data_IF_877909086446
#
_entry.id   IF_877909086446
#
_cell.length_a   1.000
_cell.length_b   1.000
_cell.length_c   1.000
_cell.angle_alpha   90.00
_cell.angle_beta   90.00
_cell.angle_gamma   90.00
#
_symmetry.space_group_name_H-M   'P 1'
#
loop_
_entity.id
_entity.type
_entity.pdbx_description
1 polymer ?
#
# COMPACT_ATOMS: atom_id res chain seq x y z
N UNK A 1 8.65 35.32 7.20
CA UNK A 1 7.59 34.51 8.24
C UNK A 1 6.23 35.35 6.91
N UNK A 2 5.33 34.38 6.67
CA UNK A 2 4.28 34.28 6.39
C UNK A 2 3.41 33.13 6.21
N UNK A 3 3.36 32.53 6.89
CA UNK A 3 2.21 31.56 6.59
C UNK A 3 1.14 31.37 6.05
N UNK A 4 1.11 31.53 4.89
CA UNK A 4 -0.14 32.13 3.84
C UNK A 4 -0.16 30.41 3.88
N UNK A 5 -1.08 29.62 4.91
CA UNK A 5 -1.33 28.64 4.56
C UNK A 5 -2.19 27.87 3.17
N UNK A 6 -1.19 27.72 2.46
CA UNK A 6 -1.23 26.73 0.76
C UNK A 6 -3.14 26.14 0.89
N UNK A 7 -3.84 27.16 0.41
CA UNK A 7 -5.39 25.98 0.27
C UNK A 7 -5.20 24.91 -0.51
N UNK A 8 -5.76 24.07 0.89
CA UNK A 8 -5.37 22.50 0.78
C UNK A 8 -6.31 21.82 -0.78
N UNK A 9 -5.98 21.57 -1.52
CA UNK A 9 -6.99 21.16 -2.55
C UNK A 9 -7.22 19.99 -2.07
N UNK A 10 -9.00 19.56 -2.55
CA UNK A 10 -8.99 18.05 -2.07
C UNK A 10 -8.63 17.13 -3.55
N UNK A 11 -8.42 15.52 -2.91
CA UNK A 11 -7.66 14.67 -3.14
C UNK A 11 -8.81 14.59 -4.67
N UNK A 12 -10.20 14.32 -4.58
CA UNK A 12 -11.07 14.74 -6.17
C UNK A 12 -10.72 15.68 -7.30
N UNK A 13 -10.21 17.25 -6.58
CA UNK A 13 -9.65 17.99 -7.80
C UNK A 13 -8.24 17.98 -7.92
N UNK A 14 -7.85 17.33 -7.49
CA UNK A 14 -6.00 16.74 -8.00
C UNK A 14 -6.16 15.58 -8.85
N UNK A 15 -7.21 14.58 -8.97
CA UNK A 15 -7.59 13.64 -9.57
C UNK A 15 -8.00 13.82 -10.78
N UNK A 16 -8.69 15.35 -11.13
CA UNK A 16 -9.65 15.92 -12.22
C UNK A 16 -9.47 15.47 -13.91
N UNK A 17 -8.23 15.22 -13.79
CA UNK A 17 -7.44 15.03 -15.33
C UNK A 17 -7.34 13.95 -15.51
N UNK A 18 -8.04 12.79 -14.23
CA UNK A 18 -7.95 11.17 -14.50
C UNK A 18 -8.91 10.71 -15.82
N UNK A 19 -8.30 10.08 -17.03
CA UNK A 19 -9.51 9.73 -18.00
C UNK A 19 -9.86 8.18 -17.70
N UNK A 20 -11.27 8.23 -18.70
CA UNK A 20 -11.72 6.73 -18.10
C UNK A 20 -10.91 5.52 -18.29
N UNK A 21 -10.01 5.58 -18.71
CA UNK A 21 -8.72 4.58 -18.80
C UNK A 21 -8.17 4.02 -17.33
N UNK A 22 -8.20 5.37 -17.02
CA UNK A 22 -6.96 5.57 -15.68
C UNK A 22 -7.94 4.89 -14.90
N UNK A 23 -9.11 5.57 -14.07
CA UNK A 23 -10.33 5.38 -13.47
C UNK A 23 -10.46 3.87 -13.36
N UNK A 24 -10.43 3.31 -14.88
CA UNK A 24 -10.38 1.86 -15.03
C UNK A 24 -9.55 0.41 -14.43
N UNK A 25 -8.09 1.52 -14.42
CA UNK A 25 -6.85 0.86 -13.94
C UNK A 25 -6.67 0.97 -12.50
N UNK A 26 -7.17 2.13 -12.15
CA UNK A 26 -6.93 2.66 -10.46
C UNK A 26 -8.14 1.20 -9.94
N UNK A 27 -9.26 1.08 -10.35
CA UNK A 27 -9.85 -0.14 -10.07
C UNK A 27 -9.61 -1.26 -9.79
N UNK A 28 -8.75 -1.62 -10.95
CA UNK A 28 -8.45 -3.36 -10.86
C UNK A 28 -7.12 -2.96 -9.65
N UNK A 29 -6.47 -1.71 -9.81
CA UNK A 29 -5.04 -1.34 -8.69
C UNK A 29 -5.52 -2.14 -7.35
N UNK A 30 -7.10 -1.61 -7.24
CA UNK A 30 -7.65 -1.67 -5.88
C UNK A 30 -7.94 -3.33 -5.59
N UNK A 31 -8.30 -3.62 -6.46
CA UNK A 31 -8.52 -5.43 -6.46
C UNK A 31 -7.54 -5.95 -6.29
N UNK A 32 -5.96 -5.62 -6.55
CA UNK A 32 -4.87 -6.13 -6.39
C UNK A 32 -4.88 -5.87 -5.39
N UNK A 33 -4.75 -5.05 -4.74
CA UNK A 33 -4.48 -4.14 -2.79
C UNK A 33 -5.19 -5.30 -2.42
N UNK A 34 -6.69 -5.50 -2.40
CA UNK A 34 -7.40 -6.44 -1.89
C UNK A 34 -6.77 -7.33 -1.40
N UNK A 35 -6.29 -8.59 -2.87
CA UNK A 35 -5.61 -9.38 -2.67
C UNK A 35 -4.55 -9.65 -2.33
N UNK A 36 -3.32 -8.61 -2.67
CA UNK A 36 -2.20 -8.75 -1.92
C UNK A 36 -2.13 -8.66 -0.59
N UNK A 37 -3.36 -7.51 0.26
CA UNK A 37 -3.59 -7.61 1.81
C UNK A 37 -4.03 -8.82 2.14
N UNK A 38 -4.91 -9.70 1.69
CA UNK A 38 -4.89 -11.25 2.14
C UNK A 38 -4.38 -12.31 2.47
N UNK A 39 -3.34 -12.01 1.26
CA UNK A 39 -2.36 -13.09 1.03
C UNK A 39 -1.45 -12.73 2.52
N UNK A 40 -0.92 -11.64 2.53
CA UNK A 40 -0.12 -11.75 3.94
C UNK A 40 -0.71 -12.21 5.18
N UNK A 41 -2.21 -12.50 5.39
CA UNK A 41 -2.50 -12.79 6.82
C UNK A 41 -2.64 -14.44 6.90
N UNK A 42 -2.93 -14.61 5.42
CA UNK A 42 -3.03 -15.83 5.18
C UNK A 42 -1.47 -16.65 5.38
N UNK A 43 -0.32 -16.37 4.75
CA UNK A 43 0.99 -16.75 4.78
C UNK A 43 1.66 -16.77 6.63
N UNK A 44 0.77 -16.28 7.34
CA UNK A 44 1.00 -16.47 8.47
C UNK A 44 0.16 -17.28 9.39
N UNK A 45 -0.96 -17.68 8.45
CA UNK A 45 -2.01 -18.98 9.53
C UNK A 45 -1.29 -19.81 8.99
N UNK A 46 -1.12 -20.10 7.35
CA UNK A 46 -0.34 -21.43 6.78
C UNK A 46 1.21 -21.89 7.83
N UNK A 47 2.08 -20.93 8.54
CA UNK A 47 3.07 -20.58 9.09
C UNK A 47 2.37 -21.20 10.87
N UNK A 48 1.13 -21.18 11.22
CA UNK A 48 0.85 -21.10 12.55
C UNK A 48 0.70 -22.63 12.51
N UNK A 49 -0.28 -23.76 11.38
CA UNK A 49 -0.52 -25.05 10.68
C UNK A 49 0.77 -25.57 11.25
N UNK A 50 2.02 -25.13 10.34
CA UNK A 50 3.36 -25.92 10.68
C UNK A 50 3.64 -25.94 11.46
N UNK A 51 4.26 -24.45 12.30
CA UNK A 51 4.58 -23.99 13.60
C UNK A 51 3.68 -25.51 14.70
N UNK A 52 2.55 -25.87 14.47
CA UNK A 52 1.90 -26.99 15.45
C UNK A 52 2.49 -28.22 14.64
N UNK A 53 2.17 -28.58 13.46
CA UNK A 53 2.66 -30.00 13.45
C UNK A 53 3.77 -30.06 13.79
N UNK A 54 5.05 -29.40 13.91
CA UNK A 54 6.24 -29.77 14.07
C UNK A 54 6.15 -29.21 15.68
N UNK A 55 5.40 -28.63 16.67
CA UNK A 55 5.17 -28.59 18.29
C UNK A 55 4.84 -30.38 18.28
N UNK A 56 3.69 -30.83 17.64
CA UNK A 56 2.65 -32.41 18.27
C UNK A 56 3.83 -33.27 17.57
N UNK A 57 4.95 -33.08 16.40
CA UNK A 57 5.47 -34.29 16.50
C UNK A 57 6.86 -34.34 17.61
N UNK A 58 7.32 -33.16 18.18
CA UNK A 58 8.18 -32.59 19.21
C UNK A 58 7.39 -33.18 20.40
N UNK A 59 6.37 -33.06 20.98
CA UNK A 59 5.76 -33.93 21.71
C UNK A 59 5.59 -35.35 21.53
N UNK A 60 5.49 -35.92 20.77
CA UNK A 60 5.28 -37.35 20.46
C UNK A 60 6.47 -37.85 20.65
N UNK A 61 7.61 -37.13 19.53
CA UNK A 61 9.03 -37.81 20.04
C UNK A 61 9.05 -38.06 21.49
N UNK A 62 8.69 -36.75 22.57
CA UNK A 62 9.06 -36.81 23.89
C UNK A 62 8.40 -38.37 24.80
N UNK A 63 6.78 -38.96 24.28
CA UNK A 63 6.11 -39.36 24.62
C UNK A 63 6.67 -40.70 24.21
N UNK A 64 7.32 -41.31 23.63
CA UNK A 64 7.16 -42.43 22.73
C UNK A 64 6.23 -43.16 22.01
N UNK A 65 5.11 -42.52 21.17
CA UNK A 65 4.22 -42.60 20.38
C UNK A 65 5.02 -43.81 19.13
N UNK A 66 4.41 -44.93 18.91
CA UNK A 66 4.06 -45.97 17.90
C UNK A 66 4.10 -45.50 16.26
N UNK A 67 3.67 -44.42 16.03
CA UNK A 67 3.44 -43.86 14.92
C UNK A 67 3.46 -42.30 14.78
N UNK A 68 5.07 -42.23 14.69
CA UNK A 68 5.41 -40.72 13.75
C UNK A 68 4.64 -39.73 13.33
N UNK A 69 3.72 -38.98 13.19
CA UNK A 69 3.24 -38.30 12.01
C UNK A 69 4.06 -37.88 11.08
N UNK A 70 3.66 -38.34 9.69
CA UNK A 70 4.46 -38.35 8.60
C UNK A 70 4.60 -36.83 8.21
N UNK A 71 5.84 -36.59 8.80
CA UNK A 71 6.45 -34.67 8.88
C UNK A 71 6.33 -34.23 7.94
N UNK A 72 6.68 -35.41 6.76
CA UNK A 72 7.04 -35.01 5.95
C UNK A 72 6.72 -34.53 4.34
N UNK A 73 5.54 -35.77 4.91
CA UNK A 73 4.31 -35.58 3.83
C UNK A 73 3.29 -34.08 4.06
N UNK A 74 3.53 -33.57 5.57
CA UNK A 74 2.70 -32.62 5.59
C UNK A 74 3.60 -31.21 5.74
N UNK A 75 4.98 -31.34 5.81
CA UNK A 75 5.73 -30.37 5.12
C UNK A 75 6.31 -30.17 3.71
N UNK A 76 5.99 -30.89 2.87
CA UNK A 76 5.81 -30.94 1.66
C UNK A 76 4.16 -30.23 0.64
N UNK A 77 3.36 -30.54 1.53
CA UNK A 77 2.15 -30.26 1.16
C UNK A 77 2.04 -28.60 1.46
N UNK A 78 2.52 -28.21 2.82
CA UNK A 78 2.60 -26.81 3.08
C UNK A 78 3.46 -25.94 2.63
N UNK A 79 4.78 -26.59 2.37
CA UNK A 79 5.76 -25.73 1.34
C UNK A 79 5.39 -25.60 0.02
N UNK A 80 4.31 -26.41 -0.82
CA UNK A 80 3.75 -26.29 -2.02
C UNK A 80 2.83 -25.20 -2.29
N UNK A 81 1.98 -24.70 -0.99
CA UNK A 81 1.09 -23.88 -0.88
C UNK A 81 1.66 -22.48 -0.52
N UNK A 82 2.76 -22.38 0.26
CA UNK A 82 3.20 -21.38 0.22
C UNK A 82 3.91 -20.61 -0.38
N UNK A 83 5.03 -21.60 -1.89
CA UNK A 83 5.16 -21.08 -3.05
C UNK A 83 4.21 -20.73 -3.92
N UNK A 84 3.14 -21.22 -3.88
CA UNK A 84 1.81 -20.46 -4.46
C UNK A 84 1.16 -19.61 -4.09
N UNK A 85 1.25 -19.09 -2.79
CA UNK A 85 1.21 -17.64 -2.14
C UNK A 85 2.09 -16.65 -2.37
N UNK A 86 3.20 -17.12 -2.38
CA UNK A 86 4.68 -16.31 -3.01
C UNK A 86 4.07 -15.57 -4.10
N UNK A 87 4.22 -16.77 -5.32
CA UNK A 87 4.17 -16.51 -6.78
C UNK A 87 3.14 -15.38 -6.82
N UNK A 88 1.85 -15.57 -6.23
CA UNK A 88 0.76 -14.97 -6.10
C UNK A 88 0.54 -13.38 -5.60
N UNK A 89 1.16 -13.40 -4.56
CA UNK A 89 1.81 -12.00 -3.85
C UNK A 89 2.45 -11.20 -4.85
N UNK A 90 3.76 -11.60 -5.63
CA UNK A 90 4.41 -10.84 -6.60
C UNK A 90 3.67 -10.55 -7.80
N UNK A 91 2.39 -11.33 -8.08
CA UNK A 91 2.29 -10.93 -9.27
C UNK A 91 0.74 -9.43 -8.46
N UNK A 92 -0.07 -9.94 -7.55
CA UNK A 92 -0.99 -8.96 -6.90
C UNK A 92 -0.49 -7.89 -6.58
N UNK A 93 1.04 -7.97 -5.71
CA UNK A 93 1.91 -6.62 -5.75
C UNK A 93 2.05 -5.95 -6.69
N UNK A 94 2.41 -6.40 -8.25
CA UNK A 94 2.70 -5.82 -8.93
C UNK A 94 1.47 -5.20 -9.83
N UNK A 95 0.36 -5.80 -10.16
CA UNK A 95 -0.33 -5.17 -10.29
C UNK A 95 -1.03 -4.17 -9.49
N UNK A 96 -1.62 -4.42 -8.28
CA UNK A 96 -1.90 -3.28 -6.86
C UNK A 96 -0.68 -1.93 -7.59
N UNK A 97 0.35 -1.80 -6.65
CA UNK A 97 1.37 -1.28 -6.54
C UNK A 97 1.73 -0.61 -8.17
N UNK A 98 2.01 -1.16 -9.16
CA UNK A 98 2.46 -0.84 -10.13
C UNK A 98 1.50 -0.23 -11.07
N UNK A 99 0.19 -0.80 -11.16
CA UNK A 99 -0.64 0.16 -11.63
C UNK A 99 -0.78 1.30 -11.18
N UNK A 100 -1.36 1.66 -9.55
CA UNK A 100 -0.78 2.83 -9.68
C UNK A 100 0.05 4.12 -9.28
N UNK A 101 1.62 3.45 -9.86
CA UNK A 101 2.60 4.25 -10.09
C UNK A 101 2.80 4.78 -11.75
N UNK A 102 1.97 3.70 -12.67
CA UNK A 102 1.81 4.38 -13.76
C UNK A 102 0.75 5.14 -14.41
N UNK A 103 -0.54 5.13 -13.94
CA UNK A 103 -1.88 5.51 -13.88
C UNK A 103 -1.20 6.85 -13.54
N UNK A 104 -0.30 7.60 -12.53
CA UNK A 104 0.19 8.65 -11.50
C UNK A 104 1.51 8.98 -12.53
N UNK A 105 2.25 8.66 -13.05
CA UNK A 105 2.60 8.89 -14.41
C UNK A 105 2.46 9.54 -15.34
N UNK A 106 1.19 8.80 -15.96
CA UNK A 106 0.08 9.74 -17.32
C UNK A 106 -0.70 10.94 -16.65
N UNK A 107 -0.86 11.08 -15.41
CA UNK A 107 -1.34 12.01 -14.98
C UNK A 107 -0.15 13.14 -14.67
N UNK A 108 1.20 13.22 -14.46
CA UNK A 108 2.05 13.84 -14.28
C UNK A 108 2.34 14.39 -15.39
N UNK A 109 2.21 13.80 -16.54
CA UNK A 109 2.52 14.18 -18.11
C UNK A 109 1.38 14.79 -18.79
N UNK A 110 -0.05 14.39 -18.60
CA UNK A 110 -0.85 15.33 -18.92
C UNK A 110 -0.71 16.72 -18.29
N UNK A 111 -0.70 16.76 -16.88
CA UNK A 111 -0.56 18.08 -15.64
C UNK A 111 0.63 18.82 -16.07
N UNK A 112 1.66 18.26 -16.49
CA UNK A 112 3.24 18.97 -17.25
C UNK A 112 2.70 19.90 -18.48
N UNK A 113 1.95 19.01 -19.28
CA UNK A 113 1.59 19.84 -20.70
C UNK A 113 0.65 21.15 -20.77
N UNK A 114 -0.62 20.41 -19.94
CA UNK A 114 -1.44 22.07 -19.75
C UNK A 114 -1.10 22.93 -18.74
N UNK A 115 0.15 22.71 -18.16
CA UNK A 115 0.89 23.93 -17.10
C UNK A 115 1.63 24.60 -17.99
N UNK A 116 2.49 24.09 -19.14
CA UNK A 116 3.37 24.47 -20.62
C UNK A 116 2.46 25.17 -20.98
N UNK A 117 1.31 24.81 -21.21
CA UNK A 117 -0.01 25.62 -22.78
C UNK A 117 0.03 26.51 -22.12
N UNK A 118 -0.97 26.17 -20.75
CA UNK A 118 -0.88 27.73 -20.37
C UNK A 118 -0.05 28.53 -19.60
N UNK A 119 1.08 28.56 -19.55
CA UNK A 119 2.30 29.34 -19.22
C UNK A 119 2.48 30.04 -20.68
N UNK A 120 2.53 29.56 -21.86
CA UNK A 120 2.66 29.77 -23.29
C UNK A 120 1.68 30.98 -23.33
N UNK A 121 0.69 30.81 -23.09
CA UNK A 121 -0.29 31.95 -23.34
C UNK A 121 -0.58 33.29 -22.47
N UNK A 122 0.19 33.14 -21.42
CA UNK A 122 0.42 34.12 -20.65
C UNK A 122 1.08 35.35 -20.83
N UNK A 123 0.05 36.87 -20.73
CA UNK A 123 0.45 38.32 -20.63
C UNK A 123 1.82 38.63 -20.54
N UNK A 124 2.20 38.99 -21.00
CA UNK A 124 4.12 40.34 -20.80
C UNK A 124 3.84 40.28 -19.52
N UNK A 125 2.53 41.42 -18.84
CA UNK A 125 2.46 41.62 -17.46
C UNK A 125 2.81 40.70 -16.34
N UNK A 126 2.00 39.49 -16.92
CA UNK A 126 2.57 38.64 -15.65
C UNK A 126 3.80 37.73 -15.75
N UNK A 127 5.15 37.53 -16.68
CA UNK A 127 6.07 37.70 -17.17
C UNK A 127 6.92 38.22 -16.46
N UNK A 128 6.52 39.35 -16.18
CA UNK A 128 7.42 41.18 -15.81
C UNK A 128 7.50 40.72 -13.99
N UNK A 129 6.39 39.59 -13.90
CA UNK A 129 5.93 39.66 -12.26
C UNK A 129 6.39 38.12 -11.60
N UNK A 130 6.91 37.01 -12.37
CA UNK A 130 7.61 35.70 -12.24
C UNK A 130 8.82 35.86 -12.83
N UNK A 131 9.97 35.61 -12.37
CA UNK A 131 11.03 35.06 -13.24
C UNK A 131 10.96 34.07 -13.31
N UNK A 132 11.89 33.34 -14.94
CA UNK A 132 11.71 32.45 -15.09
C UNK A 132 12.35 31.37 -14.99
N UNK A 133 12.86 31.49 -14.33
CA UNK A 133 13.57 30.41 -13.26
C UNK A 133 12.37 29.66 -12.29
N UNK A 134 11.57 30.26 -11.68
CA UNK A 134 10.35 30.12 -10.68
C UNK A 134 9.65 29.27 -11.65
N UNK A 135 9.29 29.90 -12.84
CA UNK A 135 8.32 28.95 -13.72
C UNK A 135 8.75 27.41 -13.71
N UNK A 136 10.38 27.19 -14.45
CA UNK A 136 10.77 26.23 -14.03
C UNK A 136 10.69 25.25 -13.36
N UNK A 137 11.01 26.01 -12.14
CA UNK A 137 11.37 24.92 -11.12
C UNK A 137 9.74 24.82 -10.52
N UNK A 138 8.49 25.44 -10.31
CA UNK A 138 7.59 24.75 -10.88
C UNK A 138 6.81 23.86 -11.53
N UNK A 139 6.68 23.96 -12.73
CA UNK A 139 6.88 22.71 -13.93
C UNK A 139 7.67 21.60 -13.49
N UNK A 140 8.56 21.44 -12.91
CA UNK A 140 9.38 20.32 -12.48
C UNK A 140 8.85 19.81 -11.06
N UNK A 141 9.60 21.07 -10.14
CA UNK A 141 9.66 19.76 -8.65
C UNK A 141 8.10 20.28 -8.49
N UNK A 142 7.17 21.17 -8.36
CA UNK A 142 5.68 20.83 -7.17
C UNK A 142 5.02 19.89 -8.39
N UNK A 143 5.16 19.98 -9.97
CA UNK A 143 4.87 18.97 -10.37
C UNK A 143 4.83 16.97 -9.96
N UNK A 144 6.31 17.52 -9.83
CA UNK A 144 6.99 15.87 -9.48
C UNK A 144 6.61 15.39 -8.11
N UNK A 145 6.49 16.47 -6.86
CA UNK A 145 5.46 16.31 -5.75
C UNK A 145 4.41 15.56 -5.83
N UNK A 146 3.72 16.54 -6.59
CA UNK A 146 2.18 15.99 -7.08
C UNK A 146 2.20 14.52 -7.35
N UNK A 147 2.99 14.17 -8.65
CA UNK A 147 3.20 12.94 -8.79
C UNK A 147 3.75 12.03 -8.04
N UNK A 148 4.42 12.22 -6.91
CA UNK A 148 4.78 11.43 -5.99
C UNK A 148 3.98 11.29 -4.88
N UNK A 149 2.98 12.30 -4.87
CA UNK A 149 1.88 12.44 -3.65
C UNK A 149 0.60 11.37 -4.68
N UNK A 150 0.19 11.11 -5.56
CA UNK A 150 -0.32 10.52 -6.67
C UNK A 150 -0.20 9.24 -6.61
N UNK A 151 0.99 8.46 -6.60
CA UNK A 151 1.72 7.21 -7.50
C UNK A 151 1.70 6.63 -6.25
N UNK A 152 3.04 5.64 -6.57
CA UNK A 152 3.46 4.08 -5.49
C UNK A 152 3.05 4.52 -4.44
N UNK A 153 2.99 5.90 -3.85
CA UNK A 153 3.45 5.76 -1.94
C UNK A 153 1.70 6.12 -1.96
N UNK A 154 0.54 6.62 -2.72
CA UNK A 154 -0.32 6.50 -2.66
C UNK A 154 -1.09 4.97 -2.24
N UNK A 155 -0.62 4.49 -3.46
CA UNK A 155 -1.09 3.09 -3.58
C UNK A 155 -1.03 2.23 -2.25
N UNK A 156 0.53 2.51 -1.73
CA UNK A 156 0.89 1.61 -1.10
C UNK A 156 0.07 1.80 0.67
N UNK A 157 0.24 3.43 0.94
CA UNK A 157 -0.99 3.65 2.16
C UNK A 157 -2.28 3.04 2.01
N UNK A 158 -3.23 2.89 0.37
CA UNK A 158 -4.46 2.36 0.23
C UNK A 158 -4.18 0.92 0.16
N UNK A 159 -3.37 0.13 -0.13
CA UNK A 159 -2.86 -1.19 0.29
C UNK A 159 -2.58 -1.71 1.84
N UNK A 160 -1.73 -0.81 2.29
CA UNK A 160 -1.40 -1.05 3.77
C UNK A 160 -2.78 -0.80 4.57
N UNK A 161 -3.70 0.09 4.38
CA UNK A 161 -5.32 0.27 5.14
C UNK A 161 -5.96 -1.01 4.64
N UNK A 162 -6.11 -1.02 3.71
CA UNK A 162 -6.69 -2.57 2.99
C UNK A 162 -6.16 -4.00 4.13
N UNK A 163 -4.64 -3.95 4.26
CA UNK A 163 -4.41 -5.03 4.52
C UNK A 163 -4.49 -5.07 6.39
N UNK A 164 -4.45 -3.95 6.95
CA UNK A 164 -4.54 -3.73 8.13
C UNK A 164 -6.13 -3.96 8.36
N UNK A 165 -7.29 -3.84 7.67
CA UNK A 165 -8.81 -4.00 7.89
C UNK A 165 -8.52 -5.80 7.86
N UNK A 166 -8.60 -6.30 6.88
CA UNK A 166 -8.01 -7.47 6.23
C UNK A 166 -7.60 -8.41 7.42
N UNK A 167 -6.43 -7.95 8.00
CA UNK A 167 -5.34 -8.91 8.72
C UNK A 167 -6.11 -8.70 10.35
N UNK A 168 -6.88 -7.48 10.58
CA UNK A 168 -7.73 -7.35 11.52
C UNK A 168 -9.07 -8.46 11.67
N UNK A 169 -9.87 -8.51 10.89
CA UNK A 169 -10.51 -8.92 10.28
C UNK A 169 -10.59 -10.39 10.45
N UNK A 170 -9.88 -10.70 10.16
CA UNK A 170 -8.89 -12.35 10.14
C UNK A 170 -8.43 -12.54 11.71
N UNK A 171 -7.43 -12.01 12.31
CA UNK A 171 -7.32 -11.87 13.63
C UNK A 171 -8.35 -11.97 14.33
N UNK A 172 -9.46 -11.32 14.41
CA UNK A 172 -10.10 -11.27 15.45
C UNK A 172 -11.12 -12.76 15.10
N UNK A 173 -11.41 -13.56 14.06
CA UNK A 173 -12.20 -14.72 13.97
C UNK A 173 -11.28 -15.69 14.30
N UNK A 174 -9.50 -15.86 13.93
CA UNK A 174 -8.93 -16.87 15.25
C UNK A 174 -9.27 -16.49 16.86
N UNK A 175 -8.72 -15.59 17.26
CA UNK A 175 -8.16 -14.99 18.43
C UNK A 175 -8.63 -13.82 19.41
N UNK A 176 -10.13 -14.01 19.14
CA UNK A 176 -11.02 -12.71 20.05
C UNK A 176 -9.89 -12.41 20.76
N UNK A 177 -9.67 -12.92 22.04
CA UNK A 177 -8.94 -12.31 23.22
C UNK A 177 -7.68 -12.17 23.48
N UNK A 178 -6.96 -12.68 22.22
CA UNK A 178 -5.05 -12.01 22.06
C UNK A 178 -5.56 -10.46 21.23
N UNK A 179 -6.80 -10.25 20.44
CA UNK A 179 -7.07 -9.46 19.51
C UNK A 179 -7.32 -8.24 20.11
N UNK A 180 -7.93 -7.79 21.35
CA UNK A 180 -7.89 -7.41 22.23
C UNK A 180 -7.37 -6.62 23.04
N UNK A 181 -6.30 -7.66 23.26
CA UNK A 181 -5.15 -6.61 23.91
C UNK A 181 -4.06 -6.72 22.97
N UNK A 182 -3.93 -7.27 21.95
CA UNK A 182 -3.14 -5.78 20.54
C UNK A 182 -3.88 -4.69 20.15
N UNK A 183 -5.45 -4.96 20.65
CA UNK A 183 -5.95 -3.41 20.09
C UNK A 183 -5.46 -2.43 21.55
N UNK A 184 -5.20 -2.81 22.20
CA UNK A 184 -4.88 -1.78 23.52
C UNK A 184 -3.44 -0.97 23.70
N UNK A 185 -3.30 -1.42 22.55
CA UNK A 185 -1.39 -0.61 21.81
C UNK A 185 -1.69 -0.13 21.05
N UNK A 186 -2.66 0.11 20.23
CA UNK A 186 -3.02 0.89 19.32
C UNK A 186 -2.94 2.61 19.86
N UNK A 187 -3.56 2.68 21.11
CA UNK A 187 -3.89 4.16 21.40
C UNK A 187 -2.32 4.15 21.66
N UNK A 188 -1.37 3.97 22.25
CA UNK A 188 -0.19 4.34 22.62
C UNK A 188 0.99 4.54 21.55
N UNK A 189 0.74 3.50 20.36
CA UNK A 189 1.11 4.02 19.00
C UNK A 189 0.75 5.20 18.44
N UNK A 190 -0.78 5.32 18.48
CA UNK A 190 -0.69 6.75 18.10
C UNK A 190 -0.26 8.08 18.54
N UNK A 191 0.05 7.89 19.87
CA UNK A 191 0.67 8.70 21.04
C UNK A 191 1.88 9.11 20.52
N UNK A 192 2.89 7.84 20.37
CA UNK A 192 4.05 7.76 19.87
C UNK A 192 4.29 8.51 18.81
N UNK A 193 3.52 8.06 18.11
CA UNK A 193 3.58 8.74 16.69
C UNK A 193 3.36 10.01 16.17
N UNK A 194 2.31 10.91 16.93
CA UNK A 194 1.83 11.72 17.33
C UNK A 194 3.01 12.72 18.01
N UNK A 195 3.84 12.33 19.10
CA UNK A 195 5.05 12.96 19.50
C UNK A 195 6.68 13.16 18.74
N UNK A 196 6.66 12.26 17.58
CA UNK A 196 7.33 12.45 16.57
C UNK A 196 6.76 13.29 15.57
N UNK A 197 5.72 13.43 15.46
CA UNK A 197 5.30 14.55 14.64
C UNK A 197 5.09 15.59 14.59
N UNK A 198 5.11 16.48 15.97
CA UNK A 198 5.23 17.55 16.58
C UNK A 198 6.55 17.76 16.60
#
# INVERSE_FOLDING_TARGET
>A
DQGGGVPVVPIRELLRFSDQTDRMLLAIAVLGCFLYGSITPGQFILLGSLTQDIADYGICIRNNCSDPLDLEDSMTTVSIWYVGLAAGNFFFSWLGIGLFGYSAERQVHKIRLALFRNAIHQEIGWFDKHSSGEILSRLSEDINKIGDGIGAKFGRIICSLIGFFVGYIIGFVYCWRLAFVMLSQLPLLFLCGGMMAT
#
